data_IF_187032574709
#
_entry.id   IF_187032574709
#
_cell.length_a   1.000
_cell.length_b   1.000
_cell.length_c   1.000
_cell.angle_alpha   90.00
_cell.angle_beta   90.00
_cell.angle_gamma   90.00
#
_symmetry.space_group_name_H-M   'P 1'
#
loop_
_entity.id
_entity.type
_entity.pdbx_description
1 polymer ?
#
# COMPACT_ATOMS: atom_id res chain seq x y z
N UNK A 1 5.94 -41.86 4.36
CA UNK A 1 5.66 -40.75 3.43
C UNK A 1 5.14 -40.09 3.84
N UNK A 2 5.80 -38.61 4.16
CA UNK A 2 4.79 -37.67 4.13
C UNK A 2 5.26 -36.97 2.85
N UNK A 3 3.54 -36.99 1.98
CA UNK A 3 3.48 -36.21 0.60
C UNK A 3 3.36 -34.73 1.31
N UNK A 4 4.91 -33.96 0.77
CA UNK A 4 4.24 -32.47 0.83
C UNK A 4 3.66 -31.86 -0.20
N UNK A 5 2.73 -31.61 0.12
CA UNK A 5 1.72 -30.95 -0.62
C UNK A 5 2.10 -29.34 -0.62
N UNK A 6 2.60 -29.36 -2.06
CA UNK A 6 3.66 -28.06 -2.02
C UNK A 6 1.80 -27.16 -2.30
N UNK A 7 2.21 -25.93 -1.44
CA UNK A 7 1.14 -25.35 -1.91
C UNK A 7 1.41 -24.65 -3.47
N UNK A 8 0.54 -24.64 -3.97
CA UNK A 8 0.87 -23.95 -5.36
C UNK A 8 1.57 -22.41 -4.98
N UNK A 9 2.81 -22.29 -6.13
CA UNK A 9 3.61 -21.75 -5.84
C UNK A 9 3.00 -20.69 -7.15
N UNK A 10 2.63 -20.03 -6.61
CA UNK A 10 2.43 -18.42 -7.01
C UNK A 10 3.42 -17.91 -7.89
N UNK A 11 3.14 -18.48 -9.33
CA UNK A 11 4.49 -18.19 -10.10
C UNK A 11 5.55 -17.32 -9.71
N UNK A 12 7.30 -17.64 -9.94
CA UNK A 12 8.31 -16.52 -9.73
C UNK A 12 7.92 -15.34 -11.01
N UNK A 13 6.79 -14.53 -11.24
CA UNK A 13 6.75 -13.81 -11.79
C UNK A 13 7.94 -12.16 -11.46
N UNK A 14 9.25 -12.18 -12.08
CA UNK A 14 9.62 -10.95 -11.91
C UNK A 14 9.10 -9.76 -11.82
N UNK A 15 7.68 -9.90 -12.04
CA UNK A 15 6.94 -8.37 -12.30
C UNK A 15 6.10 -8.39 -10.52
N UNK A 16 7.18 -8.32 -9.72
CA UNK A 16 6.71 -7.64 -8.54
C UNK A 16 6.48 -6.20 -8.30
N UNK A 17 5.69 -5.23 -8.93
CA UNK A 17 5.02 -4.16 -8.95
C UNK A 17 4.84 -4.03 -7.50
N UNK A 18 6.20 -3.19 -7.35
CA UNK A 18 5.63 -2.15 -5.66
C UNK A 18 4.78 -1.54 -5.87
N UNK A 19 3.50 -0.69 -5.48
CA UNK A 19 2.88 0.37 -5.21
C UNK A 19 3.34 1.60 -3.98
N UNK A 20 3.74 2.20 -4.04
CA UNK A 20 4.13 3.39 -2.95
C UNK A 20 3.40 4.78 -3.43
N UNK A 21 2.54 5.04 -2.10
CA UNK A 21 1.83 5.96 -1.88
C UNK A 21 2.46 6.85 -1.21
N UNK A 22 2.86 8.25 -1.72
CA UNK A 22 3.06 8.91 -1.04
C UNK A 22 2.52 10.85 -0.48
N UNK A 23 2.40 10.67 0.48
CA UNK A 23 2.04 12.51 0.71
C UNK A 23 2.76 13.57 0.02
N UNK A 24 1.60 14.48 -0.51
CA UNK A 24 2.21 15.53 -1.65
C UNK A 24 3.43 16.10 -0.68
N UNK A 25 3.71 16.27 0.94
CA UNK A 25 4.83 17.05 1.04
C UNK A 25 6.41 16.03 0.29
N UNK A 26 6.02 14.70 0.06
CA UNK A 26 7.10 14.45 -0.63
C UNK A 26 7.51 14.13 -2.52
N UNK A 27 6.70 15.46 -2.92
CA UNK A 27 6.23 15.45 -4.48
C UNK A 27 7.67 15.66 -5.06
N UNK A 28 8.98 15.80 -4.11
CA UNK A 28 10.23 16.53 -4.69
C UNK A 28 11.23 14.65 -5.10
N UNK A 29 10.82 13.87 -4.29
CA UNK A 29 10.52 12.11 -4.74
C UNK A 29 10.49 11.73 -6.32
N UNK A 30 11.35 11.79 -7.36
CA UNK A 30 11.47 11.64 -8.44
C UNK A 30 12.03 10.30 -8.32
N UNK A 31 11.25 8.69 -8.21
CA UNK A 31 12.14 7.39 -8.36
C UNK A 31 11.18 6.74 -9.22
N UNK A 32 12.34 6.69 -10.64
CA UNK A 32 11.99 6.16 -11.82
C UNK A 32 12.59 4.76 -11.64
N UNK A 33 11.96 3.76 -11.45
CA UNK A 33 12.17 2.47 -11.24
C UNK A 33 11.32 1.79 -11.86
N UNK A 34 11.80 0.41 -12.62
CA UNK A 34 11.10 -0.36 -13.85
C UNK A 34 10.12 -1.29 -13.11
N UNK A 35 10.11 -1.47 -11.31
CA UNK A 35 8.90 -2.16 -10.77
C UNK A 35 8.49 -1.44 -9.72
N UNK A 36 8.50 -0.22 -9.59
CA UNK A 36 8.07 0.96 -8.80
C UNK A 36 7.26 1.48 -9.22
N UNK A 37 5.81 1.52 -8.76
CA UNK A 37 4.77 2.93 -9.53
C UNK A 37 4.52 3.83 -7.50
N UNK A 38 5.25 4.37 -8.24
CA UNK A 38 5.24 5.89 -7.25
C UNK A 38 3.85 6.83 -7.35
N UNK A 39 2.91 6.98 -6.25
CA UNK A 39 2.04 7.71 -6.35
C UNK A 39 1.96 8.99 -5.36
N UNK A 40 1.72 9.95 -5.76
CA UNK A 40 1.83 11.13 -4.68
C UNK A 40 0.36 11.73 -4.44
N UNK A 41 -0.28 11.11 -3.39
CA UNK A 41 -1.47 11.82 -3.20
C UNK A 41 -1.70 13.11 -2.22
N UNK A 42 -2.66 14.15 -2.66
CA UNK A 42 -2.99 15.11 -1.95
C UNK A 42 -3.95 14.40 -0.50
N UNK A 43 -4.97 13.16 -0.75
CA UNK A 43 -5.82 13.07 0.31
C UNK A 43 -6.57 11.43 0.09
N UNK A 44 -7.05 11.22 0.97
CA UNK A 44 -7.04 9.41 1.18
C UNK A 44 -8.36 9.57 0.28
N UNK A 45 -9.22 10.25 -0.51
CA UNK A 45 -10.31 10.02 -1.86
C UNK A 45 -9.80 9.37 -2.72
N UNK A 46 -8.29 10.62 -3.12
CA UNK A 46 -7.83 10.09 -4.32
C UNK A 46 -6.85 8.70 -4.07
N UNK A 47 -6.13 9.08 -3.09
CA UNK A 47 -5.33 7.49 -3.19
C UNK A 47 -6.32 5.98 -3.17
N UNK A 48 -7.42 6.64 -2.72
CA UNK A 48 -8.45 5.16 -2.64
C UNK A 48 -8.94 5.20 -3.84
N UNK A 49 -9.66 5.68 -4.97
CA UNK A 49 -9.48 5.67 -6.23
C UNK A 49 -8.77 5.32 -7.02
N UNK A 50 -7.31 6.08 -6.65
CA UNK A 50 -6.61 5.39 -7.47
C UNK A 50 -6.02 4.23 -7.19
N UNK A 51 -5.97 3.53 -6.46
CA UNK A 51 -6.17 2.00 -5.55
C UNK A 51 -7.04 1.03 -6.49
N UNK A 52 -8.40 1.60 -6.29
CA UNK A 52 -9.33 0.95 -7.13
C UNK A 52 -9.30 0.74 -8.95
N UNK A 53 -8.56 1.73 -9.35
CA UNK A 53 -8.23 1.65 -10.42
C UNK A 53 -6.84 0.68 -11.08
N UNK A 54 -6.01 0.70 -10.08
CA UNK A 54 -4.88 0.17 -10.41
C UNK A 54 -4.73 -1.22 -10.33
N UNK A 55 -4.25 -1.89 -11.14
CA UNK A 55 -4.09 -3.09 -11.37
C UNK A 55 -3.82 -3.98 -10.00
N UNK A 56 -4.06 -5.55 -9.59
CA UNK A 56 -3.94 -6.33 -8.12
C UNK A 56 -2.20 -6.25 -8.50
N UNK A 57 -1.81 -5.08 -7.63
CA UNK A 57 -0.32 -4.94 -7.31
C UNK A 57 0.05 -6.19 -5.96
N UNK A 58 1.28 -6.84 -6.24
CA UNK A 58 1.72 -7.64 -4.78
C UNK A 58 2.10 -7.06 -3.43
N UNK A 59 2.65 -5.62 -3.59
CA UNK A 59 3.19 -5.00 -2.52
C UNK A 59 2.58 -3.69 -3.05
N UNK A 60 2.63 -3.45 -1.72
CA UNK A 60 1.83 -1.74 -1.17
C UNK A 60 2.57 -1.18 -0.08
N UNK A 61 3.25 0.18 0.00
CA UNK A 61 3.78 0.31 0.96
C UNK A 61 2.71 2.72 1.28
N UNK A 62 2.59 2.69 1.78
CA UNK A 62 1.81 3.89 2.22
C UNK A 62 2.25 4.64 3.18
N UNK A 63 3.17 5.63 2.99
CA UNK A 63 3.40 7.09 3.98
C UNK A 63 2.38 7.65 4.66
N UNK A 64 2.33 7.33 5.70
CA UNK A 64 0.96 7.60 5.91
C UNK A 64 1.53 9.12 6.77
N UNK A 65 0.16 10.10 6.12
CA UNK A 65 0.09 11.66 6.73
C UNK A 65 0.14 11.69 8.24
N UNK A 66 0.59 13.26 8.80
CA UNK A 66 0.90 13.44 9.92
C UNK A 66 -1.06 13.48 10.59
N UNK A 67 -1.82 13.85 9.25
CA UNK A 67 -3.58 13.86 9.99
C UNK A 67 -3.72 12.40 9.73
N UNK A 68 -4.62 12.07 10.86
CA UNK A 68 -5.86 11.09 11.14
C UNK A 68 -6.86 11.25 9.94
N UNK A 69 -7.01 10.71 8.60
CA UNK A 69 -8.00 10.94 8.01
C UNK A 69 -9.52 10.44 8.63
N UNK A 70 -10.85 11.43 7.70
CA UNK A 70 -11.69 11.30 8.58
C UNK A 70 -12.43 9.93 8.03
N UNK A 71 -13.44 9.27 8.64
CA UNK A 71 -13.76 8.40 8.74
C UNK A 71 -14.44 7.45 7.18
N UNK A 72 -15.17 8.39 6.36
CA UNK A 72 -15.52 8.15 5.66
C UNK A 72 -14.63 7.90 4.30
N UNK A 73 -13.49 8.48 4.29
CA UNK A 73 -12.19 8.20 3.01
C UNK A 73 -11.42 7.40 3.45
N UNK A 74 -11.10 6.97 5.01
CA UNK A 74 -10.69 6.08 5.70
C UNK A 74 -11.13 4.35 5.32
N UNK A 75 -12.90 4.56 5.29
CA UNK A 75 -13.06 3.26 4.95
C UNK A 75 -12.69 3.13 3.49
N UNK A 76 -13.46 3.74 2.48
CA UNK A 76 -13.06 3.44 0.93
C UNK A 76 -11.19 3.26 1.32
N UNK A 77 -10.57 3.83 1.80
CA UNK A 77 -9.32 3.50 1.62
C UNK A 77 -8.65 1.89 2.16
N UNK A 78 -9.15 1.51 3.20
CA UNK A 78 -9.31 0.62 3.97
C UNK A 78 -9.67 -1.10 2.45
N UNK A 79 -11.15 -0.57 2.07
CA UNK A 79 -11.49 -1.63 1.13
C UNK A 79 -10.78 -1.62 0.08
N UNK A 80 -10.11 -0.34 -0.35
CA UNK A 80 -9.22 -0.79 -1.49
C UNK A 80 -8.24 -1.45 -1.52
N UNK A 81 -7.44 -1.27 -0.09
CA UNK A 81 -5.68 -2.08 0.38
C UNK A 81 -6.76 -3.31 0.39
N UNK A 82 -7.90 -3.59 1.13
CA UNK A 82 -7.90 -5.37 1.09
C UNK A 82 -8.25 -5.76 -0.09
N UNK A 83 -8.65 -5.22 -1.03
CA UNK A 83 -8.57 -5.75 -2.53
C UNK A 83 -6.98 -6.23 -3.02
N UNK A 84 -6.20 -5.59 -2.80
CA UNK A 84 -4.80 -5.82 -3.65
C UNK A 84 -4.22 -6.94 -2.44
N UNK A 85 -4.87 -7.23 -1.11
CA UNK A 85 -4.12 -8.13 -0.30
C UNK A 85 -5.35 -9.16 -0.57
N UNK A 86 -5.93 -9.73 -0.87
CA UNK A 86 -6.93 -10.74 -1.35
C UNK A 86 -6.23 -12.16 -1.71
N UNK A 87 -5.30 -11.64 -2.74
CA UNK A 87 -4.00 -12.59 -3.46
C UNK A 87 -2.99 -13.04 -2.66
N UNK A 88 -2.47 -12.45 -1.16
CA UNK A 88 -1.34 -12.86 -1.06
C UNK A 88 -0.47 -11.43 -0.88
N UNK A 89 -0.79 -10.26 -1.06
CA UNK A 89 -0.57 -9.19 -0.96
C UNK A 89 -0.15 -8.82 -0.09
N UNK A 90 1.27 -7.80 0.47
CA UNK A 90 1.63 -7.26 1.50
C UNK A 90 1.50 -5.58 1.73
N UNK A 91 1.29 -5.51 2.69
CA UNK A 91 1.11 -4.02 2.99
C UNK A 91 1.54 -3.49 4.16
N UNK A 92 2.35 -2.21 3.64
CA UNK A 92 3.19 -1.76 5.09
C UNK A 92 2.74 -0.29 5.04
N UNK A 93 2.89 0.57 6.61
CA UNK A 93 2.39 1.52 6.46
C UNK A 93 3.98 2.56 7.31
N UNK A 94 4.23 3.82 6.41
CA UNK A 94 5.14 4.64 7.38
C UNK A 94 4.97 5.57 7.72
N UNK A 95 4.67 6.54 8.97
CA UNK A 95 5.02 5.47 10.15
C UNK A 95 3.86 4.75 10.08
N UNK A 96 4.12 4.11 11.33
CA UNK A 96 2.94 2.54 11.27
C UNK A 96 1.51 3.47 11.76
N UNK A 97 0.72 3.47 11.31
CA UNK A 97 -0.58 4.14 12.10
C UNK A 97 -1.07 4.02 13.75
N UNK A 98 -0.25 3.09 14.04
CA UNK A 98 -0.31 2.22 15.13
C UNK A 98 0.43 2.43 16.03
N UNK A 99 1.49 2.95 15.69
CA UNK A 99 2.37 3.30 16.27
C UNK A 99 2.24 4.99 17.20
N UNK A 100 1.35 4.73 18.76
CA UNK A 100 1.58 5.61 19.14
C UNK A 100 2.43 6.79 19.17
N UNK A 101 2.29 8.04 19.12
CA UNK A 101 3.20 8.87 18.90
C UNK A 101 3.31 9.40 20.72
N UNK A 102 3.91 8.26 21.44
CA UNK A 102 3.65 8.52 23.05
C UNK A 102 4.75 9.71 23.20
N UNK A 103 4.49 10.60 22.50
CA UNK A 103 5.70 11.96 23.09
C UNK A 103 5.62 13.04 23.09
N UNK A 104 4.34 12.94 23.75
CA UNK A 104 3.72 14.21 24.59
C UNK A 104 3.17 13.61 25.85
N UNK A 105 3.49 13.21 26.71
CA UNK A 105 4.07 13.23 28.02
C UNK A 105 4.38 14.49 28.90
#
# INVERSE_FOLDING_TARGET
>A
MHDHVEAPCLANNTDHDVFIALPVAFSRINGDEENVTVYIYSDFCTLAKKLLNTPITRSIIVVWPDQMPKSGSMRQLLISLERHLQGGGTLAFFPSPYEDQNEHE
#
